data_IF_543933134497
#
_entry.id   IF_543933134497
#
_cell.length_a   1.000
_cell.length_b   1.000
_cell.length_c   1.000
_cell.angle_alpha   90.00
_cell.angle_beta   90.00
_cell.angle_gamma   90.00
#
_symmetry.space_group_name_H-M   'P 1'
#
loop_
_entity.id
_entity.type
_entity.pdbx_description
1 polymer ?
#
# COMPACT_ATOMS: atom_id res chain seq x y z
N UNK A 1 -10.35 31.36 -57.98
CA UNK A 1 -9.57 30.77 -57.44
C UNK A 1 -8.45 31.19 -57.33
N UNK A 2 -7.49 32.45 -57.36
CA UNK A 2 -6.38 32.85 -57.33
C UNK A 2 -6.43 33.95 -55.78
N UNK A 3 -7.13 34.25 -56.04
CA UNK A 3 -6.84 35.25 -54.38
C UNK A 3 -7.22 34.32 -53.09
N UNK A 4 -7.91 33.22 -52.96
CA UNK A 4 -7.95 32.08 -52.17
C UNK A 4 -6.69 31.15 -51.96
N UNK A 5 -5.47 30.99 -52.67
CA UNK A 5 -4.57 30.36 -52.68
C UNK A 5 -3.50 30.99 -51.91
N UNK A 6 -3.94 32.79 -52.69
CA UNK A 6 -2.74 33.76 -52.32
C UNK A 6 -3.27 33.95 -50.40
N UNK A 7 -4.28 33.98 -49.91
CA UNK A 7 -4.96 34.23 -48.87
C UNK A 7 -4.53 32.97 -47.64
N UNK A 8 -4.56 31.49 -48.22
CA UNK A 8 -3.80 30.57 -47.21
C UNK A 8 -2.47 30.45 -47.09
N UNK A 9 -2.09 30.62 -48.27
CA UNK A 9 -0.17 30.93 -48.43
C UNK A 9 0.35 32.11 -47.51
N UNK A 10 -0.27 33.06 -47.45
CA UNK A 10 -0.19 34.40 -46.15
C UNK A 10 -0.67 34.02 -44.96
N UNK A 11 -1.77 33.18 -44.59
CA UNK A 11 -1.88 32.79 -43.20
C UNK A 11 -0.94 31.49 -42.48
N UNK A 12 -0.88 30.75 -43.71
CA UNK A 12 0.35 29.52 -43.35
C UNK A 12 1.82 30.42 -43.08
N UNK A 13 1.81 31.36 -43.93
CA UNK A 13 3.36 31.88 -43.50
C UNK A 13 3.41 32.79 -42.46
N UNK A 14 2.71 32.66 -41.39
CA UNK A 14 2.25 33.50 -40.04
C UNK A 14 3.35 32.67 -39.41
N UNK A 15 3.46 33.39 -37.99
CA UNK A 15 3.88 32.64 -36.61
C UNK A 15 2.97 31.69 -36.43
N UNK A 16 3.49 30.09 -35.87
CA UNK A 16 2.29 29.23 -35.53
C UNK A 16 1.46 29.45 -34.30
N UNK A 17 0.77 29.54 -33.77
CA UNK A 17 0.15 29.59 -32.23
C UNK A 17 0.39 28.50 -31.28
N UNK A 18 0.04 28.78 -30.42
CA UNK A 18 0.23 27.64 -29.10
C UNK A 18 -0.52 27.32 -29.22
N UNK A 19 -0.24 25.83 -28.61
CA UNK A 19 -1.26 24.62 -28.05
C UNK A 19 -1.89 24.54 -26.86
N UNK A 20 -3.65 24.96 -27.51
CA UNK A 20 -4.65 25.00 -26.26
C UNK A 20 -4.79 24.31 -25.23
N UNK A 21 -3.98 23.71 -25.14
CA UNK A 21 -3.91 22.98 -23.83
C UNK A 21 -3.12 22.94 -22.75
N UNK A 22 -2.24 24.52 -23.30
CA UNK A 22 -1.52 25.33 -21.89
C UNK A 22 0.38 24.59 -22.14
N UNK A 23 0.17 23.68 -22.67
CA UNK A 23 1.85 23.64 -22.49
C UNK A 23 3.17 24.50 -23.05
N UNK A 24 2.59 25.54 -23.78
CA UNK A 24 3.10 26.33 -24.43
C UNK A 24 4.44 26.29 -25.71
N UNK A 25 4.00 25.05 -26.40
CA UNK A 25 4.64 24.61 -27.67
C UNK A 25 3.52 24.74 -28.74
N UNK A 26 4.04 25.03 -29.87
CA UNK A 26 4.12 25.78 -31.15
C UNK A 26 2.99 24.46 -31.75
N UNK A 27 2.27 24.45 -32.62
CA UNK A 27 1.10 24.11 -33.00
C UNK A 27 1.49 23.56 -35.01
N UNK A 28 0.99 22.56 -35.66
CA UNK A 28 1.09 22.58 -36.67
C UNK A 28 -0.09 22.93 -37.85
N UNK A 29 0.12 23.41 -38.93
CA UNK A 29 -0.66 23.56 -40.00
C UNK A 29 -1.64 22.51 -40.08
N UNK A 30 -2.86 22.13 -40.03
CA UNK A 30 -3.62 21.36 -40.79
C UNK A 30 -4.76 21.92 -41.84
N UNK A 31 -3.80 21.35 -43.16
CA UNK A 31 -4.38 21.44 -44.55
C UNK A 31 -5.11 23.00 -44.89
N UNK A 32 -5.80 23.68 -44.34
CA UNK A 32 -6.68 25.22 -44.43
C UNK A 32 -6.12 26.36 -43.47
N UNK A 33 -5.92 25.80 -42.04
CA UNK A 33 -5.85 26.54 -41.18
C UNK A 33 -4.90 25.82 -40.28
N UNK A 34 -4.03 26.34 -39.17
CA UNK A 34 -3.32 26.06 -37.35
C UNK A 34 -4.57 25.22 -36.76
N UNK A 35 -3.71 24.13 -36.76
CA UNK A 35 -4.25 23.29 -35.74
C UNK A 35 -4.25 23.84 -34.11
N UNK A 36 -5.48 23.69 -33.45
CA UNK A 36 -5.71 24.09 -31.71
C UNK A 36 -4.54 23.87 -31.09
N UNK A 37 -4.31 22.59 -31.24
CA UNK A 37 -3.69 21.27 -30.06
C UNK A 37 -2.86 21.12 -31.44
N UNK A 38 -1.47 20.77 -30.67
CA UNK A 38 -0.47 19.29 -30.90
C UNK A 38 -0.99 17.94 -30.74
N UNK A 39 -1.31 17.43 -32.16
CA UNK A 39 -1.71 15.91 -31.93
C UNK A 39 -1.89 15.10 -30.89
N UNK A 40 -2.56 14.74 -30.65
CA UNK A 40 -2.84 13.66 -29.24
C UNK A 40 -2.88 14.86 -27.74
N UNK A 41 -2.97 16.29 -27.92
CA UNK A 41 -2.84 17.07 -26.56
C UNK A 41 -4.09 17.41 -26.74
N UNK A 42 -5.07 17.49 -27.25
CA UNK A 42 -6.68 17.85 -27.71
C UNK A 42 -7.55 17.41 -26.28
N UNK A 43 -6.96 16.23 -25.60
CA UNK A 43 -7.53 16.03 -24.07
C UNK A 43 -6.78 16.17 -22.87
N UNK A 44 -5.24 16.81 -23.13
CA UNK A 44 -4.86 16.84 -22.11
C UNK A 44 -5.29 17.79 -21.29
N UNK A 45 -5.11 17.60 -19.68
CA UNK A 45 -5.99 18.85 -18.81
C UNK A 45 -7.88 18.26 -18.60
N UNK A 46 -8.49 18.09 -19.91
CA UNK A 46 -9.89 17.40 -19.87
C UNK A 46 -10.15 16.42 -18.84
N UNK A 47 -10.60 16.91 -17.43
CA UNK A 47 -11.16 15.50 -17.00
C UNK A 47 -12.27 14.61 -17.48
N UNK A 48 -12.09 13.03 -17.54
CA UNK A 48 -13.02 12.42 -17.96
C UNK A 48 -14.42 12.53 -17.09
N UNK A 49 -15.30 11.80 -17.70
CA UNK A 49 -16.92 12.12 -16.70
C UNK A 49 -16.68 11.05 -15.85
N UNK A 50 -17.06 10.92 -14.65
CA UNK A 50 -17.44 9.86 -13.57
C UNK A 50 -17.70 8.58 -13.66
N UNK A 51 -18.65 8.24 -14.58
CA UNK A 51 -19.13 7.52 -15.43
C UNK A 51 -17.73 6.44 -15.99
N UNK A 52 -16.62 7.90 -16.59
CA UNK A 52 -15.63 6.59 -17.29
C UNK A 52 -14.75 6.56 -16.39
N UNK A 53 -14.07 7.31 -15.64
CA UNK A 53 -13.16 6.49 -14.22
C UNK A 53 -14.05 5.68 -13.71
N UNK A 54 -15.32 5.70 -12.82
CA UNK A 54 -15.25 4.75 -12.30
C UNK A 54 -15.42 3.03 -13.15
N UNK A 55 -16.17 2.92 -14.97
CA UNK A 55 -15.65 1.83 -15.56
C UNK A 55 -14.05 1.42 -15.27
N UNK A 56 -13.09 2.39 -15.84
CA UNK A 56 -11.69 2.11 -15.50
C UNK A 56 -11.32 1.65 -14.20
N UNK A 57 -11.83 1.98 -13.14
CA UNK A 57 -10.93 1.73 -11.98
C UNK A 57 -12.03 0.42 -11.45
N UNK A 58 -13.34 0.16 -11.84
CA UNK A 58 -13.79 -1.33 -12.15
C UNK A 58 -13.10 -2.18 -13.16
N UNK A 59 -12.50 -1.89 -14.04
CA UNK A 59 -11.66 -2.84 -14.97
C UNK A 59 -10.57 -2.66 -14.27
N UNK A 60 -9.71 -2.27 -13.47
CA UNK A 60 -8.50 -2.52 -13.15
C UNK A 60 -8.36 -3.24 -11.13
N UNK A 61 -9.86 -2.93 -10.96
CA UNK A 61 -9.81 -4.11 -9.41
C UNK A 61 -9.83 -5.62 -9.94
N UNK A 62 -8.87 -6.03 -8.76
CA UNK A 62 -8.26 -7.52 -8.13
C UNK A 62 -7.18 -7.74 -9.48
N UNK A 63 -7.08 -7.12 -10.62
CA UNK A 63 -5.53 -7.41 -11.52
C UNK A 63 -4.40 -6.99 -11.04
N UNK A 64 -4.11 -8.49 -10.61
CA UNK A 64 -2.69 -8.81 -10.21
C UNK A 64 -1.51 -8.44 -11.26
N UNK A 65 -0.68 -7.31 -10.91
CA UNK A 65 0.28 -7.21 -12.06
C UNK A 65 1.56 -8.10 -12.03
N UNK A 66 1.77 -8.33 -13.27
CA UNK A 66 3.14 -9.59 -13.60
C UNK A 66 3.94 -8.77 -12.45
N UNK A 67 5.05 -10.23 -11.89
CA UNK A 67 6.27 -10.25 -11.34
C UNK A 67 6.98 -9.36 -12.15
N UNK A 68 7.38 -9.18 -13.70
CA UNK A 68 8.29 -8.00 -14.22
C UNK A 68 7.82 -6.39 -14.10
N UNK A 69 6.13 -6.37 -14.21
CA UNK A 69 5.80 -5.47 -13.87
C UNK A 69 6.07 -4.20 -12.92
N UNK A 70 6.06 -5.46 -11.78
CA UNK A 70 6.46 -4.85 -10.00
C UNK A 70 8.09 -4.46 -10.09
N UNK A 71 8.51 -5.24 -10.94
CA UNK A 71 10.19 -5.44 -10.80
C UNK A 71 10.30 -3.58 -11.63
N UNK A 72 10.06 -3.55 -12.73
CA UNK A 72 10.31 -2.45 -13.18
C UNK A 72 9.79 -1.12 -12.55
N UNK A 73 8.78 -1.13 -11.76
CA UNK A 73 8.51 -0.18 -11.10
C UNK A 73 10.07 0.32 -9.95
N UNK A 74 9.92 -0.80 -9.36
CA UNK A 74 10.77 -1.18 -7.96
C UNK A 74 12.11 -0.13 -8.61
N UNK A 75 12.58 -0.79 -9.78
CA UNK A 75 13.60 -0.39 -10.21
C UNK A 75 13.87 1.12 -10.73
N UNK A 76 13.04 1.70 -11.16
CA UNK A 76 12.35 2.99 -11.57
C UNK A 76 12.62 4.10 -9.81
N UNK A 77 12.17 3.01 -8.70
CA UNK A 77 12.36 4.07 -8.07
C UNK A 77 13.46 3.60 -6.99
N UNK A 78 13.89 3.26 -6.85
CA UNK A 78 15.71 2.47 -5.95
C UNK A 78 16.60 3.77 -6.24
N UNK A 79 16.76 3.92 -4.70
CA UNK A 79 17.29 5.35 -4.40
C UNK A 79 17.00 6.79 -4.65
N UNK A 80 15.94 6.67 -5.42
CA UNK A 80 14.98 7.93 -5.28
C UNK A 80 14.88 8.91 -4.07
N UNK A 81 15.99 10.03 -3.84
CA UNK A 81 15.97 11.16 -3.15
C UNK A 81 14.05 11.17 -3.15
N UNK A 82 13.75 11.21 -2.02
CA UNK A 82 12.17 12.13 -1.24
C UNK A 82 12.44 13.70 -1.18
N UNK A 83 11.91 14.69 -1.87
CA UNK A 83 12.25 15.80 -1.25
C UNK A 83 11.53 16.11 0.32
N UNK A 84 12.07 17.13 1.05
CA UNK A 84 11.21 17.23 2.47
C UNK A 84 10.27 18.15 2.33
N UNK A 85 9.88 18.99 1.06
CA UNK A 85 8.09 19.09 1.71
C UNK A 85 7.70 18.19 1.26
N UNK A 86 7.77 17.01 0.44
CA UNK A 86 6.98 15.62 0.02
C UNK A 86 6.85 14.81 1.60
N UNK A 87 7.71 14.57 1.76
CA UNK A 87 8.15 13.74 3.00
C UNK A 87 7.27 14.15 4.29
N UNK A 88 7.03 15.97 4.26
CA UNK A 88 6.58 16.47 5.18
C UNK A 88 4.56 16.56 5.22
N UNK A 89 4.54 16.48 3.83
CA UNK A 89 3.02 16.28 3.35
C UNK A 89 2.61 15.02 3.55
N UNK A 90 2.97 13.73 3.36
CA UNK A 90 2.78 12.63 3.56
C UNK A 90 2.66 12.37 5.45
N UNK A 91 3.45 12.83 5.75
CA UNK A 91 3.60 13.20 7.44
C UNK A 91 2.56 13.77 7.79
N UNK A 92 2.46 14.80 7.41
CA UNK A 92 0.77 15.20 7.67
C UNK A 92 -0.67 14.83 7.46
N UNK A 93 -0.77 13.75 6.43
CA UNK A 93 -1.59 13.05 6.15
C UNK A 93 -1.94 12.06 6.34
N UNK A 94 -0.88 11.18 6.96
CA UNK A 94 -0.40 10.32 7.93
C UNK A 94 -0.80 10.57 9.22
N UNK A 95 -1.09 11.54 9.78
CA UNK A 95 -1.52 12.57 11.00
C UNK A 95 -2.74 12.56 10.78
N UNK A 96 -3.49 13.14 9.65
CA UNK A 96 -4.91 13.44 9.58
C UNK A 96 -5.36 12.13 9.82
N UNK A 97 -5.64 11.53 8.74
CA UNK A 97 -5.61 9.70 8.65
C UNK A 97 -5.74 9.22 10.12
N UNK A 98 -4.95 9.15 10.75
CA UNK A 98 -4.72 8.44 12.21
C UNK A 98 -5.31 9.08 13.20
N UNK A 99 -6.11 10.45 13.26
CA UNK A 99 -6.45 11.52 14.17
C UNK A 99 -8.03 11.12 13.84
N UNK A 100 -8.56 11.08 12.53
CA UNK A 100 -9.92 10.28 12.48
C UNK A 100 -10.18 8.72 12.86
N UNK A 101 -11.01 8.98 14.05
CA UNK A 101 -11.75 7.65 14.99
C UNK A 101 -11.93 6.42 13.58
N UNK A 102 -12.90 6.89 12.81
CA UNK A 102 -13.56 5.56 12.04
C UNK A 102 -12.37 5.33 10.82
N UNK A 103 -11.42 5.93 10.45
CA UNK A 103 -10.02 5.44 9.87
C UNK A 103 -9.45 4.45 10.56
N UNK A 104 -9.07 4.70 11.86
CA UNK A 104 -8.46 3.95 12.66
C UNK A 104 -9.61 2.36 13.11
N UNK A 105 -10.62 2.54 13.14
CA UNK A 105 -11.46 1.56 13.25
C UNK A 105 -11.58 0.77 12.07
N UNK A 106 -11.59 1.55 10.81
CA UNK A 106 -11.41 0.41 9.56
C UNK A 106 -10.33 -0.19 9.31
N UNK A 107 -9.06 0.63 9.81
CA UNK A 107 -8.10 -0.52 9.65
C UNK A 107 -8.11 -0.89 10.47
N UNK A 108 -8.56 -1.12 12.28
CA UNK A 108 -8.78 -2.15 12.96
C UNK A 108 -9.41 -3.47 12.55
N UNK A 109 -10.38 -3.22 11.70
CA UNK A 109 -11.52 -4.71 11.31
C UNK A 109 -10.80 -5.34 10.26
N UNK A 110 -9.85 -3.88 9.05
CA UNK A 110 -8.90 -4.81 8.31
C UNK A 110 -7.99 -5.95 8.64
N UNK A 111 -7.10 -5.11 10.14
CA UNK A 111 -6.28 -5.91 10.36
C UNK A 111 -7.24 -7.39 11.48
N UNK A 112 -7.88 -7.35 12.21
CA UNK A 112 -8.46 -8.57 12.38
C UNK A 112 -9.68 -9.43 11.52
N UNK A 113 -9.78 -9.16 10.09
CA UNK A 113 -10.16 -9.53 9.19
C UNK A 113 -11.82 -9.67 9.72
N UNK A 114 -12.53 -8.88 10.22
CA UNK A 114 -13.94 -9.02 10.80
C UNK A 114 -14.54 -7.72 10.51
N UNK A 115 -15.83 -7.70 10.13
CA UNK A 115 -16.83 -6.46 9.56
C UNK A 115 -17.07 -5.50 11.08
N UNK A 116 -17.68 -4.06 10.71
CA UNK A 116 -17.54 -3.54 11.67
C UNK A 116 -18.44 -3.60 12.90
N UNK A 117 -19.43 -4.47 12.36
CA UNK A 117 -20.10 -4.97 13.29
C UNK A 117 -20.08 -6.11 14.09
N UNK A 118 -18.70 -6.44 13.69
CA UNK A 118 -18.63 -7.28 14.69
C UNK A 118 -17.00 -7.21 15.60
N UNK A 119 -16.87 -5.88 15.16
CA UNK A 119 -15.85 -4.84 16.08
C UNK A 119 -15.98 -5.00 17.15
N UNK A 120 -15.48 -5.61 17.95
CA UNK A 120 -15.41 -5.63 19.86
C UNK A 120 -14.72 -4.69 20.47
N UNK A 121 -13.66 -3.65 19.75
CA UNK A 121 -12.56 -2.80 19.98
C UNK A 121 -11.17 -3.01 19.83
N UNK A 122 -10.03 -2.00 20.44
CA UNK A 122 -8.80 -1.87 20.01
C UNK A 122 -8.29 -3.10 21.02
N UNK A 123 -7.81 -4.23 20.55
CA UNK A 123 -7.25 -5.15 21.28
C UNK A 123 -6.36 -4.50 22.32
N UNK A 124 -5.42 -3.20 22.18
CA UNK A 124 -4.46 -2.63 22.79
C UNK A 124 -5.24 -2.22 24.23
N UNK A 125 -6.43 -2.23 23.64
CA UNK A 125 -7.27 -1.51 25.57
C UNK A 125 -7.20 -3.17 26.82
N UNK A 126 -6.81 -3.90 25.91
CA UNK A 126 -7.22 -5.03 26.86
C UNK A 126 -5.93 -5.58 27.82
N UNK A 127 -6.38 -6.11 28.37
CA UNK A 127 -5.72 -6.50 29.98
C UNK A 127 -4.95 -7.95 29.17
N UNK A 128 -3.91 -8.45 28.91
CA UNK A 128 -3.65 -9.79 29.39
C UNK A 128 -3.98 -10.41 30.54
N UNK A 129 -3.75 -11.45 30.41
CA UNK A 129 -4.09 -13.14 31.72
C UNK A 129 -3.01 -12.79 32.41
N UNK A 130 -3.17 -12.85 33.97
CA UNK A 130 -2.02 -12.80 35.35
C UNK A 130 -0.76 -13.46 35.29
N UNK A 131 -0.33 -14.07 34.28
CA UNK A 131 0.44 -15.14 34.06
C UNK A 131 1.54 -14.76 32.57
N UNK A 132 0.73 -13.52 32.25
CA UNK A 132 1.29 -12.99 31.34
C UNK A 132 2.82 -11.66 31.48
N UNK A 133 3.84 -12.86 32.26
CA UNK A 133 5.11 -12.01 33.64
C UNK A 133 6.39 -12.23 32.18
N UNK A 134 7.45 -11.58 32.74
CA UNK A 134 8.03 -11.61 31.51
C UNK A 134 9.36 -12.97 31.75
N UNK A 135 8.82 -13.54 32.85
CA UNK A 135 9.33 -15.25 32.93
C UNK A 135 8.57 -16.01 31.79
N UNK A 136 7.55 -16.13 31.82
CA UNK A 136 6.76 -16.64 30.62
C UNK A 136 7.24 -16.45 29.39
N UNK A 137 7.23 -15.04 29.62
CA UNK A 137 7.84 -14.79 27.61
C UNK A 137 9.13 -15.38 27.66
N UNK A 138 9.90 -15.41 28.71
CA UNK A 138 11.46 -15.67 28.73
C UNK A 138 11.42 -17.21 28.25
N UNK A 139 10.63 -18.31 28.88
CA UNK A 139 10.25 -19.54 29.37
C UNK A 139 9.92 -20.07 27.87
N UNK A 140 8.69 -19.21 26.94
CA UNK A 140 8.38 -19.53 25.57
C UNK A 140 9.94 -19.10 24.91
N UNK A 141 10.68 -17.90 24.98
CA UNK A 141 11.95 -17.94 23.70
C UNK A 141 13.01 -19.05 24.04
N UNK A 142 13.09 -19.15 25.44
CA UNK A 142 13.91 -20.62 25.91
C UNK A 142 13.68 -22.02 24.91
N UNK A 143 12.62 -22.11 25.20
CA UNK A 143 11.74 -23.11 24.40
C UNK A 143 11.93 -23.05 22.65
N UNK A 144 11.71 -22.07 22.36
CA UNK A 144 11.85 -21.95 21.26
C UNK A 144 13.42 -21.50 20.54
N UNK A 145 14.37 -21.75 21.44
CA UNK A 145 15.97 -21.93 21.31
C UNK A 145 16.13 -20.19 20.80
N UNK A 146 15.47 -19.30 21.40
CA UNK A 146 15.85 -17.64 20.89
C UNK A 146 15.52 -17.52 19.34
N UNK A 147 14.77 -18.43 18.88
CA UNK A 147 14.54 -18.44 17.33
C UNK A 147 13.48 -18.05 17.03
N UNK A 148 13.22 -17.18 15.87
CA UNK A 148 11.88 -16.77 15.45
C UNK A 148 11.39 -18.39 14.50
N UNK A 149 10.42 -18.40 15.02
CA UNK A 149 9.59 -19.45 14.70
C UNK A 149 8.60 -19.57 13.39
N UNK A 150 8.54 -18.25 12.58
CA UNK A 150 7.37 -18.11 11.59
C UNK A 150 9.12 -19.01 10.15
N UNK A 151 8.51 -20.04 9.36
CA UNK A 151 9.61 -20.64 8.61
C UNK A 151 9.58 -19.82 7.42
N UNK A 152 9.20 -19.04 6.92
CA UNK A 152 9.10 -17.87 5.91
C UNK A 152 10.51 -16.25 6.47
N UNK A 153 10.48 -16.71 7.71
CA UNK A 153 11.53 -15.39 7.78
C UNK A 153 12.75 -15.40 7.15
N UNK A 154 12.42 -14.18 6.44
CA UNK A 154 13.92 -13.80 5.66
C UNK A 154 15.05 -13.16 6.18
N UNK A 155 14.60 -12.70 7.51
CA UNK A 155 15.62 -12.15 8.74
C UNK A 155 16.11 -13.35 10.08
N UNK A 156 17.33 -14.16 9.57
CA UNK A 156 17.27 -14.96 10.61
C UNK A 156 18.60 -14.48 11.27
N UNK A 157 18.36 -13.05 11.98
CA UNK A 157 19.98 -12.73 12.38
C UNK A 157 19.87 -12.94 13.94
N UNK A 158 20.17 -13.45 14.91
CA UNK A 158 20.62 -14.01 15.83
C UNK A 158 20.52 -12.29 17.13
N UNK A 159 20.60 -11.08 16.30
CA UNK A 159 20.80 -10.12 17.57
C UNK A 159 19.03 -9.63 17.30
N UNK A 160 17.98 -9.40 16.57
CA UNK A 160 16.45 -9.40 16.25
C UNK A 160 16.27 -9.24 17.62
N UNK A 161 15.58 -7.96 17.85
CA UNK A 161 14.26 -8.20 19.42
C UNK A 161 13.79 -9.27 18.65
N UNK A 162 12.95 -10.07 19.84
CA UNK A 162 12.32 -11.47 19.88
C UNK A 162 11.09 -10.99 20.39
N UNK A 163 9.70 -10.86 20.05
CA UNK A 163 8.52 -11.08 20.83
C UNK A 163 7.77 -12.41 20.89
N UNK A 164 6.67 -12.52 21.91
CA UNK A 164 6.03 -13.76 21.89
C UNK A 164 4.63 -13.54 21.46
N UNK A 165 4.12 -14.01 20.84
CA UNK A 165 2.49 -14.17 20.16
C UNK A 165 1.63 -14.62 20.50
N UNK A 166 1.00 -14.47 20.42
CA UNK A 166 -0.49 -14.91 20.77
C UNK A 166 -1.26 -15.75 19.66
N UNK A 167 -0.86 -17.04 19.43
CA UNK A 167 -1.28 -17.91 17.93
C UNK A 167 -3.08 -17.64 17.71
N UNK A 168 -3.74 -17.44 18.75
CA UNK A 168 -5.21 -17.14 18.37
C UNK A 168 -5.71 -15.90 18.88
N UNK A 169 -4.96 -14.88 19.30
CA UNK A 169 -4.97 -13.72 19.06
C UNK A 169 -5.84 -13.17 20.39
N UNK A 170 -5.85 -14.09 21.54
CA UNK A 170 -6.60 -13.81 22.47
C UNK A 170 -5.60 -13.52 23.89
N UNK A 171 -5.44 -12.66 23.79
CA UNK A 171 -4.90 -11.81 24.93
C UNK A 171 -4.87 -12.65 26.45
N UNK A 172 -5.61 -13.24 26.75
CA UNK A 172 -5.74 -14.18 28.02
C UNK A 172 -5.55 -15.42 27.83
N UNK A 173 -5.30 -16.10 26.46
CA UNK A 173 -5.05 -17.06 26.35
C UNK A 173 -3.21 -17.47 26.61
N UNK A 174 -3.08 -17.34 27.41
CA UNK A 174 -1.20 -17.44 28.01
C UNK A 174 -0.61 -19.26 27.86
N UNK A 175 -1.79 -19.82 27.56
CA UNK A 175 -1.03 -20.92 27.56
C UNK A 175 0.31 -21.21 26.34
N UNK A 176 1.34 -22.06 27.45
CA UNK A 176 2.67 -22.04 26.53
C UNK A 176 2.15 -22.50 24.86
N UNK A 177 1.17 -23.66 24.56
CA UNK A 177 0.78 -24.16 23.50
C UNK A 177 -0.06 -23.09 22.63
N UNK A 178 -0.12 -21.88 23.07
CA UNK A 178 -0.71 -21.17 21.92
C UNK A 178 0.15 -19.59 22.22
N UNK A 179 1.71 -20.11 22.58
CA UNK A 179 2.01 -18.96 22.37
C UNK A 179 3.47 -19.49 21.18
N UNK A 180 4.30 -18.44 20.73
CA UNK A 180 5.06 -18.44 19.63
C UNK A 180 6.33 -17.03 19.86
N UNK A 181 7.46 -17.62 19.59
CA UNK A 181 8.44 -16.71 19.48
C UNK A 181 8.76 -15.83 18.15
N UNK A 182 8.62 -14.50 18.01
CA UNK A 182 8.70 -14.23 16.29
C UNK A 182 9.52 -12.82 16.24
N UNK A 183 10.44 -12.66 15.54
CA UNK A 183 10.88 -11.40 15.18
C UNK A 183 10.18 -10.27 14.80
N UNK A 184 10.78 -9.16 15.35
CA UNK A 184 9.66 -8.01 14.90
C UNK A 184 8.71 -7.76 13.55
N UNK A 185 9.96 -8.05 12.50
CA UNK A 185 8.91 -8.16 11.18
C UNK A 185 7.95 -9.42 11.09
N UNK A 186 8.25 -10.36 11.55
CA UNK A 186 6.94 -11.47 11.48
C UNK A 186 6.29 -10.95 12.39
N UNK A 187 6.57 -10.60 13.24
CA UNK A 187 5.00 -10.17 14.63
C UNK A 187 4.17 -8.98 13.88
N UNK A 188 5.03 -8.38 13.76
CA UNK A 188 4.31 -7.77 12.59
C UNK A 188 3.57 -7.74 11.48
N UNK A 189 3.59 -8.74 10.68
CA UNK A 189 3.26 -9.21 9.76
C UNK A 189 2.13 -9.91 10.05
N UNK A 190 1.90 -10.48 11.18
CA UNK A 190 1.20 -11.41 11.72
C UNK A 190 0.09 -11.17 12.27
N UNK A 191 -0.27 -9.45 12.38
CA UNK A 191 -1.46 -8.90 13.02
C UNK A 191 -2.20 -8.90 12.12
N UNK A 192 -2.47 -8.83 10.34
CA UNK A 192 -3.11 -9.15 9.65
C UNK A 192 -3.34 -10.48 8.67
N UNK A 193 -4.48 -10.79 8.22
CA UNK A 193 -4.62 -12.20 7.87
C UNK A 193 -4.46 -12.67 8.73
N UNK A 194 -5.32 -13.04 10.13
CA UNK A 194 -5.02 -13.87 11.33
C UNK A 194 -5.77 -14.97 11.04
N UNK A 195 -6.32 -15.20 10.52
CA UNK A 195 -6.73 -16.97 10.07
C UNK A 195 -5.79 -17.48 9.65
N UNK A 196 -4.73 -17.37 8.52
CA UNK A 196 -3.62 -18.00 7.57
C UNK A 196 -2.91 -17.99 9.15
N UNK A 197 -2.18 -17.13 9.51
CA UNK A 197 -1.26 -17.13 10.69
C UNK A 197 -1.64 -17.82 11.81
N UNK A 198 -2.98 -17.58 12.32
CA UNK A 198 -3.13 -19.00 13.55
C UNK A 198 -3.50 -20.24 12.86
N UNK A 199 -3.49 -20.92 12.00
CA UNK A 199 -3.92 -22.20 11.05
C UNK A 199 -2.26 -22.57 11.13
N UNK A 200 -1.33 -21.53 10.58
CA UNK A 200 0.16 -21.97 10.35
C UNK A 200 1.25 -22.36 11.83
N UNK A 201 0.93 -21.28 12.81
CA UNK A 201 1.71 -21.66 13.90
C UNK A 201 0.71 -22.80 14.76
N UNK A 202 -0.31 -22.40 14.58
CA UNK A 202 -1.24 -23.80 15.56
C UNK A 202 -0.51 -24.91 15.30
N UNK A 203 -0.16 -25.06 13.99
CA UNK A 203 0.34 -26.66 13.06
C UNK A 203 1.63 -26.77 13.74
N UNK A 204 2.69 -25.88 13.54
CA UNK A 204 4.28 -25.50 14.17
C UNK A 204 4.18 -26.09 15.35
N UNK A 205 3.52 -25.33 16.07
CA UNK A 205 3.52 -25.80 17.92
C UNK A 205 3.16 -27.37 18.12
N UNK A 206 2.06 -27.57 17.52
CA UNK A 206 1.72 -29.05 17.33
C UNK A 206 2.40 -29.51 16.89
N UNK A 207 3.47 -29.40 15.92
CA UNK A 207 4.64 -30.25 15.64
C UNK A 207 5.32 -30.73 16.09
N UNK A 208 5.79 -29.13 16.93
CA UNK A 208 7.50 -29.22 17.49
C UNK A 208 7.08 -29.93 18.81
N UNK A 209 6.31 -29.68 19.81
CA UNK A 209 5.83 -29.87 21.35
C UNK A 209 5.00 -30.69 21.43
N UNK A 210 4.99 -32.00 20.76
CA UNK A 210 3.93 -32.69 20.49
C UNK A 210 4.11 -33.77 21.57
#
# INVERSE_FOLDING_TARGET
HSAVKKELRDLRNQQPPLCGCGCKEKVTWGGYSWSIYIQGHNMRGKKGSKKSLEARLKALRGIKKSKEHRRKISESTKGREVSDETRLKSSISHLEYFSDMENRIKQSCALQGVSREEWKGFSSKEHYCVEWTNDLKEYIKERDNYECQNPDCTDKSNHLPLYVHHIDYDKKNCSPNNLITLCNSCHSQSNGNRDQWQKLYTKIIKKKYK
#
